data_IF_156089636732
#
_entry.id   IF_156089636732
#
_cell.length_a   1.000
_cell.length_b   1.000
_cell.length_c   1.000
_cell.angle_alpha   90.00
_cell.angle_beta   90.00
_cell.angle_gamma   90.00
#
_symmetry.space_group_name_H-M   'P 1'
#
loop_
_entity.id
_entity.type
_entity.pdbx_description
1 polymer ?
#
# COMPACT_ATOMS: atom_id res chain seq x y z
N UNK A 1 13.88 2.07 -0.17
CA UNK A 1 12.34 2.41 -0.12
C UNK A 1 11.58 1.08 -0.27
N UNK A 2 10.85 1.04 0.53
CA UNK A 2 9.68 -0.39 -0.18
C UNK A 2 9.05 -0.01 -1.12
N UNK A 3 8.54 -1.59 -1.92
CA UNK A 3 7.91 -1.08 -3.16
C UNK A 3 6.91 -2.27 -3.03
N UNK A 4 6.45 -2.18 -4.36
CA UNK A 4 4.85 -3.01 -4.44
C UNK A 4 5.44 -3.85 -4.65
N UNK A 5 6.76 -4.83 -4.92
CA UNK A 5 6.77 -5.65 -5.08
C UNK A 5 7.23 -6.43 -3.28
N UNK A 6 7.72 -5.85 -2.38
CA UNK A 6 8.48 -5.86 -1.18
C UNK A 6 6.98 -6.22 -0.05
N UNK A 7 5.82 -5.69 -0.58
CA UNK A 7 4.34 -5.73 0.26
C UNK A 7 4.02 -7.00 -0.68
N UNK A 8 4.03 -7.23 -1.88
CA UNK A 8 3.52 -8.84 -2.10
C UNK A 8 4.32 -9.78 -1.91
N UNK A 9 5.09 -9.53 -1.80
CA UNK A 9 6.07 -11.00 -1.22
C UNK A 9 5.73 -11.07 0.73
N UNK A 10 5.69 -10.16 1.37
CA UNK A 10 5.21 -9.98 2.35
C UNK A 10 3.92 -10.25 2.85
N UNK A 11 3.16 -10.08 1.96
CA UNK A 11 1.76 -10.35 2.33
C UNK A 11 1.29 -11.69 2.09
N UNK A 12 2.12 -12.47 0.73
CA UNK A 12 1.72 -13.40 0.45
C UNK A 12 1.26 -13.59 -0.39
N UNK A 13 0.75 -12.47 -1.54
CA UNK A 13 0.03 -11.83 -2.30
C UNK A 13 0.66 -11.55 -3.81
N UNK A 14 -0.08 -11.98 -5.02
CA UNK A 14 0.63 -11.09 -6.36
C UNK A 14 0.60 -9.99 -6.05
N UNK A 15 1.61 -9.04 -6.97
CA UNK A 15 1.81 -7.81 -7.23
C UNK A 15 0.12 -7.30 -7.67
N UNK A 16 -0.61 -7.98 -8.49
CA UNK A 16 -1.76 -7.58 -8.85
C UNK A 16 -2.97 -7.35 -7.79
N UNK A 17 -2.97 -8.34 -7.07
CA UNK A 17 -3.46 -8.14 -5.93
C UNK A 17 -3.29 -6.88 -5.06
N UNK A 18 -1.81 -6.45 -4.62
CA UNK A 18 -1.26 -5.98 -4.14
C UNK A 18 -2.12 -4.45 -4.61
N UNK A 19 -2.39 -4.03 -5.92
CA UNK A 19 -3.21 -3.24 -6.56
C UNK A 19 -4.21 -3.36 -6.91
N UNK A 20 -5.02 -4.27 -6.53
CA UNK A 20 -5.86 -4.03 -6.33
C UNK A 20 -6.92 -3.94 -5.02
N UNK A 21 -6.55 -4.13 -4.06
CA UNK A 21 -6.43 -3.81 -2.69
C UNK A 21 -6.36 -1.86 -2.77
N UNK A 22 -5.19 -1.72 -3.18
CA UNK A 22 -5.17 0.06 -3.26
C UNK A 22 -5.58 0.45 -4.16
N UNK A 23 -6.66 -0.03 -5.45
CA UNK A 23 -7.46 0.34 -6.04
C UNK A 23 -8.70 0.13 -5.44
N UNK A 24 -9.25 -0.35 -4.30
CA UNK A 24 -10.07 -1.00 -4.11
C UNK A 24 -11.03 -1.69 -5.59
N UNK A 25 -10.80 -2.98 -6.11
CA UNK A 25 -11.02 -3.33 -7.44
C UNK A 25 -11.49 -4.58 -6.73
N UNK A 26 -12.79 -4.81 -6.87
CA UNK A 26 -13.41 -5.93 -7.05
C UNK A 26 -13.30 -6.77 -5.66
N UNK A 27 -13.81 -7.69 -5.45
CA UNK A 27 -14.25 -8.67 -4.05
C UNK A 27 -12.76 -9.20 -4.20
N UNK A 28 -12.19 -8.85 -3.00
CA UNK A 28 -11.17 -9.02 -2.29
C UNK A 28 -11.53 -9.76 -0.51
N UNK A 29 -11.46 -10.78 0.01
CA UNK A 29 -11.32 -11.03 0.80
C UNK A 29 -10.72 -9.95 1.85
N UNK A 30 -11.61 -10.29 3.17
CA UNK A 30 -10.69 -8.69 4.09
C UNK A 30 -9.51 -9.49 4.56
N UNK A 31 -9.40 -10.63 4.55
CA UNK A 31 -8.40 -11.44 5.24
C UNK A 31 -7.15 -10.74 4.49
N UNK A 32 -7.31 -10.85 3.09
CA UNK A 32 -6.39 -10.31 2.16
C UNK A 32 -6.12 -8.59 1.63
N UNK A 33 -7.44 -7.65 2.42
CA UNK A 33 -7.13 -6.47 2.55
C UNK A 33 -6.42 -6.48 3.93
N UNK A 34 -6.15 -6.71 4.80
CA UNK A 34 -5.70 -7.00 6.05
C UNK A 34 -4.11 -7.26 5.68
N UNK A 35 -3.83 -8.54 5.26
CA UNK A 35 -2.59 -9.12 5.14
C UNK A 35 -1.63 -7.86 4.35
N UNK A 36 -2.01 -7.24 3.32
CA UNK A 36 -2.04 -6.02 2.24
C UNK A 36 -1.35 -4.84 3.53
N UNK A 37 -2.63 -4.50 3.91
CA UNK A 37 -2.25 -3.70 4.77
C UNK A 37 -1.45 -3.70 5.97
N UNK A 38 -1.25 -4.86 6.83
CA UNK A 38 0.10 -5.16 7.71
C UNK A 38 1.24 -4.75 6.99
N UNK A 39 1.40 -5.39 6.00
CA UNK A 39 2.13 -5.76 5.02
C UNK A 39 3.09 -4.12 4.75
N UNK A 40 2.16 -3.44 4.11
CA UNK A 40 2.08 -2.05 3.77
C UNK A 40 2.69 -1.27 4.96
N UNK A 41 1.93 -1.55 6.09
CA UNK A 41 2.55 -0.58 8.14
C UNK A 41 3.93 -0.88 8.41
N UNK A 42 4.51 -2.15 8.52
CA UNK A 42 6.05 -2.81 8.57
C UNK A 42 6.58 -2.43 7.76
N UNK A 43 6.61 -2.29 6.40
CA UNK A 43 7.53 -2.03 5.31
C UNK A 43 7.23 -0.47 5.36
N UNK A 44 6.91 0.45 5.63
CA UNK A 44 6.72 1.67 5.97
C UNK A 44 6.32 2.43 4.36
N UNK A 45 5.64 1.04 3.46
CA UNK A 45 4.95 1.91 1.99
C UNK A 45 3.85 2.22 1.66
N UNK A 46 4.22 3.66 1.61
CA UNK A 46 3.15 4.94 1.19
C UNK A 46 2.98 4.28 -0.42
N UNK A 47 1.64 3.71 -1.11
CA UNK A 47 1.36 4.25 -2.41
C UNK A 47 1.35 5.93 -2.64
N UNK A 48 2.30 6.03 -3.72
CA UNK A 48 3.34 7.49 -4.51
C UNK A 48 1.78 8.71 -4.23
N UNK A 49 0.52 8.32 -3.85
CA UNK A 49 -0.23 9.62 -4.33
C UNK A 49 -0.53 10.67 -3.82
N UNK A 50 -0.03 10.67 -2.25
CA UNK A 50 0.28 11.87 -1.10
C UNK A 50 1.66 12.01 -1.21
N UNK A 51 2.69 11.03 -1.51
CA UNK A 51 4.17 11.48 -1.56
C UNK A 51 4.18 12.21 -2.92
N UNK A 52 3.91 11.76 -3.98
CA UNK A 52 4.04 12.93 -4.97
C UNK A 52 3.56 14.28 -5.27
N UNK A 53 2.54 14.30 -4.39
CA UNK A 53 1.98 15.57 -4.05
C UNK A 53 2.81 16.50 -2.83
N UNK A 54 2.99 15.71 -1.88
CA UNK A 54 4.28 16.28 -0.92
C UNK A 54 5.65 16.48 -1.22
N UNK A 55 5.87 15.70 -2.05
CA UNK A 55 7.42 16.17 -3.29
C UNK A 55 7.43 17.49 -3.94
N UNK A 56 6.23 18.04 -3.76
CA UNK A 56 6.17 19.50 -4.71
C UNK A 56 5.30 20.38 -3.57
N UNK A 57 5.86 20.84 -2.05
CA UNK A 57 5.34 21.42 -0.96
C UNK A 57 4.25 21.17 0.08
N UNK A 58 5.41 20.74 1.41
CA UNK A 58 4.22 21.21 2.71
C UNK A 58 4.13 19.83 2.75
N UNK A 59 4.78 19.03 4.54
CA UNK A 59 4.63 19.03 4.89
C UNK A 59 3.09 18.77 5.64
N UNK A 60 2.67 17.70 5.40
CA UNK A 60 0.83 17.21 5.88
C UNK A 60 1.31 16.85 7.82
N UNK A 61 1.13 17.35 8.81
CA UNK A 61 0.94 16.91 10.04
C UNK A 61 -0.63 15.77 9.90
N UNK A 62 -0.66 14.60 10.23
CA UNK A 62 -1.47 13.87 10.68
C UNK A 62 -2.04 14.52 11.99
N UNK A 63 -3.10 15.07 12.39
CA UNK A 63 -4.03 15.19 13.74
C UNK A 63 -5.10 13.64 13.20
#
# INVERSE_FOLDING_TARGET
>A
MATIKDVASKAGVSITTVSRVMNDRGPLSEATKKAVHDAMEELGYFPNDVARALGKNSLISWD
#
